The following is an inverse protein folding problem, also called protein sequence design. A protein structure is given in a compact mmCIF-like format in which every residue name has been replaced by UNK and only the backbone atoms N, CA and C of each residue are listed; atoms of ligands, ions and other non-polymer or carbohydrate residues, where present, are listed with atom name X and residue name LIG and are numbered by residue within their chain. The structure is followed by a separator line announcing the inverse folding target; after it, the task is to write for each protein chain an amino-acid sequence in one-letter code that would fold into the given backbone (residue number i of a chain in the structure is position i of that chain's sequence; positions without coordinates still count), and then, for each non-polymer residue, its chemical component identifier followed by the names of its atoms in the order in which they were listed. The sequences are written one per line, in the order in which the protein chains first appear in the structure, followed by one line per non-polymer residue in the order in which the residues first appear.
data_IF_518296918003
#
_entry.id   IF_518296918003
#
_cell.length_a   1.000
_cell.length_b   1.000
_cell.length_c   1.000
_cell.angle_alpha   90.00
_cell.angle_beta   90.00
_cell.angle_gamma   90.00
#
_symmetry.space_group_name_H-M   'P 1'
#
loop_
_entity.id
_entity.type
_entity.pdbx_description
1 polymer ?
#
# COMPACT_ATOMS: atom_id res chain seq x y z
N UNK A 1 10.87 10.91 29.99
CA UNK A 1 10.50 9.43 30.40
C UNK A 1 10.92 8.79 29.17
N UNK A 2 11.56 7.68 28.49
CA UNK A 2 11.56 7.67 27.23
C UNK A 2 10.49 5.76 27.01
N UNK A 3 9.74 5.86 26.46
CA UNK A 3 9.30 5.05 25.95
C UNK A 3 9.45 4.28 24.37
N UNK A 4 10.43 3.94 24.44
CA UNK A 4 10.66 3.22 22.84
C UNK A 4 9.89 2.12 22.29
N UNK A 5 9.59 1.22 21.40
CA UNK A 5 8.44 0.68 20.90
C UNK A 5 9.05 -0.80 21.06
N UNK A 6 8.50 -1.58 21.78
CA UNK A 6 8.93 -3.01 22.04
C UNK A 6 8.07 -3.48 20.21
N UNK A 7 8.51 -4.78 20.00
CA UNK A 7 8.48 -5.90 19.06
C UNK A 7 6.47 -5.90 19.25
N UNK A 8 6.22 -5.71 17.56
CA UNK A 8 4.74 -6.13 17.32
C UNK A 8 4.94 -7.60 17.27
N UNK A 9 3.70 -7.81 18.42
CA UNK A 9 3.31 -9.05 18.13
C UNK A 9 1.72 -9.07 17.06
N UNK A 10 1.70 -10.18 16.06
CA UNK A 10 0.90 -10.19 15.03
C UNK A 10 -0.17 -9.67 15.15
N UNK A 11 -0.84 -10.41 16.31
CA UNK A 11 -1.79 -9.38 17.02
C UNK A 11 -2.52 -7.86 16.92
N UNK A 12 -1.51 -7.51 17.30
CA UNK A 12 -1.32 -5.98 17.59
C UNK A 12 -1.61 -5.11 16.01
N UNK A 13 -0.61 -6.12 15.17
CA UNK A 13 -1.09 -5.50 13.65
C UNK A 13 -1.98 -5.76 13.26
N UNK A 14 -2.92 -6.98 13.49
CA UNK A 14 -3.66 -7.04 12.83
C UNK A 14 -5.04 -6.33 13.32
N UNK A 15 -4.80 -6.01 14.99
CA UNK A 15 -5.98 -5.19 15.13
C UNK A 15 -5.74 -3.32 14.62
N UNK A 16 -4.61 -3.40 14.34
CA UNK A 16 -4.41 -1.76 13.72
C UNK A 16 -5.07 -2.15 12.34
N UNK A 17 -4.52 -3.09 11.41
CA UNK A 17 -5.28 -3.24 10.18
C UNK A 17 -7.02 -3.29 10.19
N UNK A 18 -6.99 -4.06 10.96
CA UNK A 18 -8.84 -3.75 11.08
C UNK A 18 -9.60 -2.71 11.90
N UNK A 19 -8.90 -1.71 12.63
CA UNK A 19 -9.24 -1.03 13.47
C UNK A 19 -10.78 -0.13 13.08
N UNK A 20 -10.48 0.37 11.51
CA UNK A 20 -11.81 1.24 11.44
C UNK A 20 -13.01 0.07 11.21
N UNK A 21 -12.99 -1.11 10.85
CA UNK A 21 -14.19 -1.90 10.13
C UNK A 21 -14.43 -2.46 12.04
N UNK A 22 -13.24 -2.63 13.07
CA UNK A 22 -14.23 -3.06 14.36
C UNK A 22 -14.84 -1.63 15.01
N UNK A 23 -14.27 -0.52 14.57
CA UNK A 23 -15.33 0.66 15.08
C UNK A 23 -16.42 0.90 14.38
N UNK A 24 -16.26 0.35 13.11
CA UNK A 24 -18.15 0.63 12.29
C UNK A 24 -18.46 -0.56 12.44
N UNK A 25 -18.30 -1.81 13.15
CA UNK A 25 -18.71 -2.83 13.48
C UNK A 25 -19.02 -3.71 12.14
N UNK A 26 -18.38 -3.58 11.41
CA UNK A 26 -18.13 -4.49 9.71
C UNK A 26 -17.70 -5.47 9.64
N UNK A 27 -16.80 -6.06 10.90
CA UNK A 27 -16.51 -7.33 10.82
C UNK A 27 -17.51 -8.53 10.87
N UNK A 28 -16.76 -9.65 10.37
CA UNK A 28 -17.45 -10.30 10.51
C UNK A 28 -17.42 -11.25 12.04
N UNK A 29 -18.51 -11.78 13.17
CA UNK A 29 -18.80 -12.07 14.05
C UNK A 29 -17.26 -13.12 14.84
N UNK A 30 -16.39 -13.54 14.08
CA UNK A 30 -15.60 -14.26 14.81
C UNK A 30 -14.01 -13.49 14.69
N UNK A 31 -14.15 -13.18 14.13
CA UNK A 31 -12.74 -11.87 13.56
C UNK A 31 -13.21 -10.61 14.70
N UNK A 32 -14.13 -10.43 15.30
CA UNK A 32 -14.67 -9.35 15.95
C UNK A 32 -14.59 -9.82 17.54
N UNK A 33 -15.03 -10.86 18.18
CA UNK A 33 -14.80 -11.41 18.89
C UNK A 33 -13.21 -11.53 19.15
N UNK A 34 -12.46 -11.99 18.03
CA UNK A 34 -11.09 -12.21 18.10
C UNK A 34 -9.97 -10.98 18.18
N UNK A 35 -10.62 -9.48 18.13
CA UNK A 35 -9.95 -8.14 18.29
C UNK A 35 -10.54 -8.02 19.36
N UNK A 36 -11.82 -7.81 19.87
CA UNK A 36 -12.20 -8.08 21.15
C UNK A 36 -11.66 -8.16 22.10
N UNK A 37 -11.41 -9.62 22.17
CA UNK A 37 -10.16 -10.21 23.40
C UNK A 37 -9.36 -10.01 22.81
N UNK A 38 -8.42 -9.87 22.52
CA UNK A 38 -6.93 -8.84 21.76
C UNK A 38 -7.19 -7.75 22.84
N UNK A 39 -7.89 -6.32 22.61
CA UNK A 39 -8.06 -5.21 23.18
C UNK A 39 -8.92 -5.68 24.34
N UNK A 40 -9.17 -6.57 24.98
CA UNK A 40 -9.29 -6.53 26.40
C UNK A 40 -8.32 -6.95 27.20
N UNK A 41 -6.99 -7.49 26.89
CA UNK A 41 -5.69 -8.02 27.25
C UNK A 41 -4.55 -7.30 26.78
N UNK A 42 -4.74 -6.48 26.09
CA UNK A 42 -3.41 -5.58 25.39
C UNK A 42 -3.83 -4.22 25.75
N UNK A 43 -3.37 -3.64 26.49
CA UNK A 43 -3.20 -2.19 27.14
C UNK A 43 -2.91 -1.09 26.04
N UNK A 44 -2.05 -1.60 25.00
CA UNK A 44 -1.60 -0.52 23.97
C UNK A 44 -3.07 -0.63 23.12
N UNK A 45 -3.09 -1.39 22.82
CA UNK A 45 -4.57 -1.58 21.51
C UNK A 45 -5.85 -1.42 22.30
N UNK A 46 -5.82 -1.36 23.85
CA UNK A 46 -7.36 -0.52 24.52
C UNK A 46 -6.80 1.07 23.64
N UNK A 47 -5.81 1.49 24.27
CA UNK A 47 -5.30 3.10 24.14
C UNK A 47 -5.67 3.87 22.91
N UNK A 48 -5.30 2.89 21.64
CA UNK A 48 -5.55 2.61 20.41
C UNK A 48 -6.80 3.01 20.22
N UNK A 49 -7.52 1.88 20.45
CA UNK A 49 -9.13 2.15 20.16
C UNK A 49 -10.22 3.03 20.72
N UNK A 50 -9.50 3.17 21.99
CA UNK A 50 -9.78 4.65 22.92
C UNK A 50 -9.51 6.41 21.98
N UNK A 51 -8.60 6.15 21.75
CA UNK A 51 -8.06 7.41 21.05
C UNK A 51 -8.84 7.37 19.52
N UNK A 52 -9.36 6.66 18.53
CA UNK A 52 -10.04 6.71 17.34
C UNK A 52 -11.29 6.64 17.93
N UNK A 53 -12.13 6.09 18.97
CA UNK A 53 -13.29 6.37 19.06
C UNK A 53 -13.07 7.91 19.48
N UNK A 54 -12.86 8.13 19.90
CA UNK A 54 -12.46 9.94 20.62
C UNK A 54 -12.82 11.01 19.38
N UNK A 55 -11.81 10.61 18.62
CA UNK A 55 -11.61 11.47 17.06
C UNK A 55 -13.08 11.40 16.31
N UNK A 56 -13.54 9.90 16.14
CA UNK A 56 -14.90 9.74 15.63
C UNK A 56 -15.56 10.67 16.34
N UNK A 57 -16.07 10.53 17.56
CA UNK A 57 -17.31 11.02 18.20
C UNK A 57 -17.00 12.96 18.56
N UNK A 58 -15.71 13.20 17.93
CA UNK A 58 -15.29 14.40 17.67
C UNK A 58 -15.69 14.89 16.84
N UNK A 59 -15.38 14.00 15.61
CA UNK A 59 -15.69 14.33 14.08
C UNK A 59 -17.57 14.23 14.23
N UNK A 60 -17.78 13.60 14.88
CA UNK A 60 -19.56 13.61 14.55
C UNK A 60 -19.91 14.25 15.68
N UNK A 61 -19.21 15.27 16.42
CA UNK A 61 -20.40 16.85 17.21
C UNK A 61 -19.95 18.02 16.38
N UNK A 62 -19.04 17.99 15.25
CA UNK A 62 -18.71 18.91 14.53
C UNK A 62 -20.38 19.48 13.94
N UNK A 63 -20.53 20.57 13.85
CA UNK A 63 -22.07 20.99 12.77
C UNK A 63 -21.54 20.60 11.56
N UNK A 64 -23.27 20.04 11.24
CA UNK A 64 -23.26 19.59 9.75
C UNK A 64 -23.52 20.75 8.97
N UNK A 65 -22.53 21.51 8.15
CA UNK A 65 -22.95 22.73 7.43
C UNK A 65 -24.17 22.27 5.94
N UNK A 66 -25.36 22.48 6.49
CA UNK A 66 -25.88 22.59 5.12
C UNK A 66 -25.55 23.42 4.00
N UNK A 67 -25.25 22.14 2.37
CA UNK A 67 -24.75 22.97 1.71
C UNK A 67 -25.99 24.01 0.58
N UNK A 68 -25.30 25.03 0.19
CA UNK A 68 -26.50 25.98 -0.08
C UNK A 68 -26.96 25.67 -1.39
N UNK A 69 -28.35 25.92 -1.60
CA UNK A 69 -29.24 25.56 -2.41
C UNK A 69 -28.64 25.53 -4.05
N UNK A 70 -27.55 26.32 -4.29
CA UNK A 70 -27.74 26.39 -5.92
C UNK A 70 -26.45 25.18 -5.79
N UNK A 71 -25.89 25.06 -5.01
CA UNK A 71 -24.96 23.28 -5.42
C UNK A 71 -25.65 22.18 -5.79
N UNK A 72 -27.37 22.32 -5.14
CA UNK A 72 -27.97 20.64 -5.54
C UNK A 72 -28.23 21.39 -6.72
N UNK A 73 -28.72 22.68 -7.00
CA UNK A 73 -29.31 22.82 -8.26
C UNK A 73 -28.23 22.70 -9.50
N UNK A 74 -26.73 22.88 -8.69
CA UNK A 74 -25.57 22.70 -9.97
C UNK A 74 -26.04 20.91 -10.27
N UNK A 75 -25.46 20.49 -9.12
CA UNK A 75 -25.54 18.71 -9.59
C UNK A 75 -26.34 18.21 -9.88
N UNK A 76 -27.90 18.86 -9.88
CA UNK A 76 -29.06 18.41 -10.49
C UNK A 76 -28.95 19.27 -11.86
N UNK A 77 -28.28 19.69 -12.44
CA UNK A 77 -28.10 20.25 -13.69
C UNK A 77 -27.00 19.17 -14.52
N UNK A 78 -25.93 18.81 -13.95
CA UNK A 78 -24.74 18.62 -13.78
C UNK A 78 -25.50 16.70 -14.44
N UNK A 79 -26.15 16.23 -13.62
CA UNK A 79 -26.87 14.69 -13.71
C UNK A 79 -27.70 14.75 -14.91
N UNK A 80 -28.58 15.78 -14.92
CA UNK A 80 -29.37 15.98 -16.44
C UNK A 80 -28.60 16.40 -17.36
N UNK A 81 -27.20 16.74 -17.52
CA UNK A 81 -26.11 17.00 -18.78
C UNK A 81 -25.65 15.48 -18.81
N UNK A 82 -25.39 14.83 -18.05
CA UNK A 82 -24.97 13.91 -18.00
C UNK A 82 -25.73 12.69 -17.62
N UNK A 83 -26.80 12.11 -18.41
CA UNK A 83 -27.67 11.21 -18.24
C UNK A 83 -26.30 9.61 -18.64
N UNK A 84 -26.42 9.28 -17.73
CA UNK A 84 -25.67 7.64 -17.41
C UNK A 84 -26.52 7.25 -18.33
N UNK A 85 -25.44 6.72 -19.14
CA UNK A 85 -25.94 5.44 -20.64
C UNK A 85 -25.85 4.40 -19.77
N UNK A 86 -25.93 3.95 -18.57
CA UNK A 86 -25.69 3.00 -18.62
C UNK A 86 -27.08 2.08 -18.35
N UNK A 87 -28.16 2.38 -18.43
CA UNK A 87 -29.29 1.61 -17.58
C UNK A 87 -30.38 1.77 -18.87
N UNK A 88 -29.88 1.87 -20.25
CA UNK A 88 -31.08 1.38 -21.67
C UNK A 88 -30.40 0.01 -22.21
N UNK A 89 -29.32 -0.11 -22.25
CA UNK A 89 -28.81 -1.40 -22.94
C UNK A 89 -29.00 -3.12 -22.10
N UNK A 90 -29.66 -2.97 -20.89
CA UNK A 90 -29.79 -4.19 -20.17
C UNK A 90 -31.65 -4.51 -20.42
N UNK A 91 -32.11 -3.23 -20.66
CA UNK A 91 -33.28 -3.61 -21.46
C UNK A 91 -33.59 -4.07 -22.47
N UNK A 92 -32.72 -3.61 -22.95
CA UNK A 92 -32.82 -4.30 -24.65
C UNK A 92 -32.07 -5.56 -24.50
N UNK A 93 -30.91 -5.96 -23.85
CA UNK A 93 -30.57 -7.25 -23.45
C UNK A 93 -31.70 -8.44 -22.95
N UNK A 94 -32.43 -7.97 -21.98
CA UNK A 94 -33.54 -8.80 -21.50
C UNK A 94 -35.01 -8.88 -22.31
N UNK A 95 -34.97 -7.64 -23.48
CA UNK A 95 -35.81 -7.99 -24.20
C UNK A 95 -35.36 -8.87 -25.15
N UNK A 96 -34.26 -9.42 -25.73
CA UNK A 96 -33.82 -9.99 -26.44
C UNK A 96 -33.27 -11.95 -25.67
N UNK A 97 -33.75 -11.43 -24.60
CA UNK A 97 -33.85 -12.63 -23.94
C UNK A 97 -35.14 -14.09 -23.73
N UNK A 98 -36.22 -12.94 -23.74
CA UNK A 98 -37.49 -13.53 -24.12
C UNK A 98 -37.72 -14.29 -25.27
N UNK A 99 -37.12 -13.99 -26.40
CA UNK A 99 -37.10 -14.54 -27.84
C UNK A 99 -36.24 -15.58 -27.96
N UNK A 100 -35.53 -15.88 -27.16
CA UNK A 100 -34.61 -17.43 -27.20
C UNK A 100 -35.27 -18.26 -26.65
N UNK A 101 -36.51 -18.13 -25.84
CA UNK A 101 -37.29 -19.43 -25.14
C UNK A 101 -37.73 -20.46 -25.59
N UNK A 102 -37.94 -20.35 -27.18
CA UNK A 102 -38.20 -21.17 -27.97
C UNK A 102 -36.97 -22.22 -29.24
N UNK A 103 -36.07 -21.60 -28.83
CA UNK A 103 -34.95 -22.22 -29.89
C UNK A 103 -33.99 -22.69 -29.40
N UNK A 104 -34.02 -24.38 -29.03
CA UNK A 104 -33.68 -25.86 -28.96
C UNK A 104 -32.46 -25.67 -27.47
N UNK A 105 -32.81 -26.22 -26.78
CA UNK A 105 -32.48 -26.29 -25.53
C UNK A 105 -31.06 -26.72 -25.19
N UNK A 106 -30.45 -27.96 -26.12
CA UNK A 106 -29.71 -28.97 -25.30
C UNK A 106 -28.34 -28.21 -25.42
N UNK A 107 -27.73 -27.83 -26.75
CA UNK A 107 -26.01 -27.56 -27.00
C UNK A 107 -26.15 -26.21 -26.52
N UNK A 108 -26.84 -24.83 -26.42
CA UNK A 108 -26.93 -23.76 -25.68
C UNK A 108 -26.33 -23.61 -24.60
N UNK A 109 -26.95 -24.58 -23.40
CA UNK A 109 -27.61 -24.46 -21.99
C UNK A 109 -25.89 -25.01 -22.06
N UNK A 110 -25.11 -25.97 -22.31
CA UNK A 110 -23.70 -26.32 -22.25
C UNK A 110 -22.65 -25.25 -22.41
N UNK A 111 -22.86 -24.95 -23.49
CA UNK A 111 -21.66 -23.42 -24.08
C UNK A 111 -21.87 -22.26 -22.99
N UNK A 112 -23.41 -22.10 -22.90
CA UNK A 112 -23.64 -20.91 -21.72
C UNK A 112 -22.86 -21.22 -20.59
N UNK A 113 -22.86 -22.30 -20.25
CA UNK A 113 -22.38 -22.84 -18.66
C UNK A 113 -21.00 -22.15 -18.74
N UNK A 114 -20.29 -23.04 -20.12
CA UNK A 114 -18.39 -22.90 -20.09
C UNK A 114 -18.43 -21.04 -19.85
N UNK A 115 -19.56 -20.26 -20.78
CA UNK A 115 -18.93 -18.45 -20.73
C UNK A 115 -19.05 -18.37 -19.34
N UNK A 116 -20.00 -18.76 -18.56
CA UNK A 116 -20.39 -17.93 -17.31
C UNK A 116 -18.49 -18.73 -16.39
N UNK A 117 -18.71 -19.62 -16.34
CA UNK A 117 -17.22 -20.60 -15.61
C UNK A 117 -16.40 -19.21 -16.21
N UNK A 118 -15.94 -19.17 -17.47
CA UNK A 118 -14.80 -18.31 -18.31
C UNK A 118 -15.54 -16.96 -17.40
N UNK A 119 -16.21 -16.52 -17.57
CA UNK A 119 -16.31 -14.97 -16.70
C UNK A 119 -16.15 -15.00 -15.23
N UNK A 120 -17.33 -15.75 -14.59
CA UNK A 120 -16.84 -16.21 -13.39
C UNK A 120 -14.56 -16.39 -13.04
N UNK A 121 -14.53 -16.88 -13.42
CA UNK A 121 -12.92 -17.57 -13.28
C UNK A 121 -12.05 -16.16 -13.77
N UNK A 122 -12.19 -15.58 -14.57
CA UNK A 122 -11.60 -14.29 -15.50
C UNK A 122 -12.30 -12.88 -14.74
N UNK A 123 -13.32 -12.82 -13.48
CA UNK A 123 -13.54 -11.78 -12.81
C UNK A 123 -13.01 -12.17 -11.60
N UNK A 124 -12.31 -13.29 -10.41
CA UNK A 124 -11.55 -14.02 -9.86
C UNK A 124 -10.14 -13.41 -10.47
N UNK A 125 -9.86 -13.98 -11.39
CA UNK A 125 -8.28 -13.83 -11.50
C UNK A 125 -7.99 -12.27 -11.83
N UNK A 126 -8.69 -11.68 -12.69
CA UNK A 126 -8.88 -9.84 -12.60
C UNK A 126 -8.59 -9.16 -10.76
N UNK A 127 -9.88 -9.80 -9.84
CA UNK A 127 -10.01 -9.64 -8.21
C UNK A 127 -8.55 -9.95 -8.11
N UNK A 128 -7.86 -10.82 -8.39
CA UNK A 128 -7.00 -11.01 -7.35
C UNK A 128 -5.66 -10.72 -7.92
N UNK A 129 -5.29 -10.34 -8.99
CA UNK A 129 -4.63 -9.20 -9.79
C UNK A 129 -4.36 -8.02 -8.90
N UNK A 130 -6.06 -7.09 -9.05
CA UNK A 130 -5.91 -5.94 -8.44
C UNK A 130 -5.29 -5.94 -6.81
N UNK A 131 -5.49 -7.59 -5.84
CA UNK A 131 -5.25 -7.66 -4.56
C UNK A 131 -3.93 -7.53 -4.70
N UNK A 132 -3.21 -8.23 -5.80
CA UNK A 132 -1.63 -7.97 -5.87
C UNK A 132 -0.94 -6.51 -5.95
N UNK A 133 -1.77 -5.59 -6.82
CA UNK A 133 -1.60 -3.97 -7.31
C UNK A 133 -1.46 -3.57 -5.56
N UNK A 134 -3.11 -3.51 -4.65
CA UNK A 134 -3.03 -2.71 -3.62
C UNK A 134 -2.08 -3.27 -2.60
N UNK A 135 -1.66 -5.12 -2.50
CA UNK A 135 -0.71 -5.31 -1.45
C UNK A 135 0.86 -4.48 -1.64
N UNK A 136 1.30 -4.56 -2.97
CA UNK A 136 2.43 -3.79 -3.72
C UNK A 136 2.74 -2.34 -2.95
N UNK A 137 1.20 -1.65 -3.41
CA UNK A 137 1.24 -0.10 -3.06
C UNK A 137 1.59 0.02 -1.54
N UNK A 138 0.82 -0.77 -0.51
CA UNK A 138 0.67 -0.68 0.98
C UNK A 138 2.21 -0.98 1.59
N UNK A 139 2.61 -1.67 0.74
CA UNK A 139 4.62 -2.16 1.13
C UNK A 139 5.44 -1.36 0.51
N UNK A 140 5.04 -0.65 -0.62
CA UNK A 140 5.27 0.74 -1.23
C UNK A 140 5.67 2.04 -0.22
N UNK A 141 4.21 2.55 0.32
CA UNK A 141 3.69 3.20 1.23
C UNK A 141 4.49 3.19 2.58
N UNK A 142 4.66 1.66 3.15
CA UNK A 142 5.21 1.54 4.32
C UNK A 142 6.90 1.91 4.23
N UNK A 143 7.32 1.24 3.38
CA UNK A 143 8.54 1.54 3.06
C UNK A 143 8.82 3.28 3.12
N UNK A 144 8.22 3.71 2.24
CA UNK A 144 8.39 4.91 2.31
C UNK A 144 8.36 5.83 3.61
N UNK A 145 7.24 5.16 4.45
CA UNK A 145 7.31 5.72 5.43
C UNK A 145 8.58 5.71 6.27
N UNK A 146 8.73 4.35 6.70
CA UNK A 146 10.28 3.89 7.48
C UNK A 146 11.45 5.19 6.53
N UNK A 147 11.31 5.54 5.28
CA UNK A 147 12.44 6.29 4.73
C UNK A 147 12.23 7.73 5.04
N UNK A 148 11.35 8.05 5.15
CA UNK A 148 11.30 9.32 5.82
C UNK A 148 11.29 9.92 7.37
N UNK A 149 10.89 8.80 8.29
CA UNK A 149 11.25 8.61 9.64
C UNK A 149 12.80 8.28 10.07
N UNK A 150 13.57 7.72 8.98
CA UNK A 150 15.10 7.34 9.28
C UNK A 150 15.75 9.02 8.59
N UNK A 151 15.11 9.89 7.43
CA UNK A 151 15.57 11.05 7.13
C UNK A 151 15.57 11.50 8.20
N UNK A 152 14.48 11.92 8.90
CA UNK A 152 13.92 13.11 10.04
C UNK A 152 14.84 13.44 11.35
N UNK A 153 15.26 11.54 11.29
CA UNK A 153 15.83 11.35 12.51
C UNK A 153 17.22 11.57 12.59
N UNK A 154 18.14 11.08 10.95
CA UNK A 154 19.22 11.17 11.15
C UNK A 154 19.99 12.93 10.97
N UNK A 155 19.09 13.88 10.40
CA UNK A 155 19.16 15.12 10.10
C UNK A 155 19.69 15.27 8.65
N UNK A 156 19.89 14.45 7.90
CA UNK A 156 20.81 14.17 6.93
C UNK A 156 20.15 15.06 6.16
N UNK A 157 19.50 16.15 5.05
CA UNK A 157 18.89 16.68 4.67
C UNK A 157 19.21 16.14 3.05
N UNK A 158 18.48 15.54 2.91
CA UNK A 158 19.00 14.23 1.36
C UNK A 158 18.08 16.15 -0.21
N UNK A 159 19.43 16.53 -0.23
CA UNK A 159 19.35 17.68 -1.51
C UNK A 159 19.39 17.33 -2.48
N UNK A 160 19.07 15.80 -3.02
CA UNK A 160 18.87 15.47 -4.28
C UNK A 160 17.41 15.43 -4.49
N UNK A 161 16.84 16.62 -4.94
CA UNK A 161 15.94 16.79 -5.84
C UNK A 161 15.14 15.34 -6.02
N UNK A 162 14.43 14.77 -5.84
CA UNK A 162 13.45 13.28 -5.94
C UNK A 162 12.96 13.56 -7.63
N UNK A 163 13.13 13.00 -8.68
CA UNK A 163 12.50 13.32 -9.58
C UNK A 163 11.06 13.32 -9.68
N UNK A 164 10.52 14.64 -9.74
CA UNK A 164 9.04 15.30 -9.98
C UNK A 164 8.72 13.90 -10.71
N UNK A 165 7.82 12.84 -10.43
CA UNK A 165 6.89 11.82 -10.98
C UNK A 165 6.14 12.38 -10.77
N UNK A 166 5.53 13.54 -12.25
CA UNK A 166 4.03 13.86 -12.58
C UNK A 166 3.16 13.06 -12.93
N UNK A 167 2.38 12.43 -12.58
CA UNK A 167 1.68 11.42 -12.85
C UNK A 167 0.67 12.45 -13.59
N UNK A 168 0.72 12.25 -14.86
CA UNK A 168 -0.38 12.77 -16.39
C UNK A 168 -1.72 12.15 -16.08
N UNK A 169 -2.10 12.66 -15.48
CA UNK A 169 -4.20 12.42 -14.98
C UNK A 169 -4.89 12.04 -16.39
N UNK A 170 -4.39 13.13 -17.65
CA UNK A 170 -4.76 12.74 -18.40
C UNK A 170 -4.43 11.60 -19.97
N UNK A 171 -3.45 10.87 -19.48
CA UNK A 171 -3.60 10.27 -20.63
C UNK A 171 -4.07 8.86 -20.29
N UNK A 172 -5.13 8.57 -20.94
CA UNK A 172 -6.07 7.44 -21.33
C UNK A 172 -5.17 6.41 -21.08
N UNK A 173 -3.84 5.71 -21.13
CA UNK A 173 -3.25 4.68 -21.30
C UNK A 173 -2.59 4.05 -20.09
N UNK A 174 -2.90 3.70 -18.64
CA UNK A 174 -1.93 3.13 -17.45
C UNK A 174 -1.21 2.70 -17.64
N UNK A 175 -1.15 1.49 -18.31
CA UNK A 175 -0.19 0.46 -18.17
C UNK A 175 0.99 0.59 -19.21
N UNK A 176 0.99 1.37 -20.41
CA UNK A 176 2.88 1.31 -20.53
C UNK A 176 3.53 2.28 -20.24
N UNK A 177 3.77 3.81 -19.61
CA UNK A 177 3.87 4.48 -19.24
C UNK A 177 4.79 4.11 -17.57
N UNK A 178 3.67 3.93 -16.57
CA UNK A 178 4.45 3.16 -15.54
C UNK A 178 5.10 1.44 -15.87
N UNK A 179 5.00 1.23 -16.51
CA UNK A 179 5.92 -0.04 -16.77
C UNK A 179 7.30 1.19 -17.52
N UNK A 180 7.53 1.48 -18.53
CA UNK A 180 8.64 2.24 -18.52
C UNK A 180 9.34 2.90 -17.61
N UNK A 181 8.70 4.17 -16.72
CA UNK A 181 8.71 4.39 -15.84
C UNK A 181 9.74 3.51 -14.75
N UNK A 182 9.21 2.38 -13.94
CA UNK A 182 9.33 1.46 -13.41
C UNK A 182 10.41 1.01 -14.33
N UNK A 183 10.58 0.50 -15.41
CA UNK A 183 11.91 0.12 -16.15
C UNK A 183 13.13 0.86 -15.81
N UNK A 184 13.17 2.02 -15.60
CA UNK A 184 13.90 3.12 -15.79
C UNK A 184 14.49 3.63 -14.00
N UNK A 185 13.26 3.35 -13.42
CA UNK A 185 13.54 3.34 -11.79
C UNK A 185 14.60 2.41 -11.30
N UNK A 186 13.91 0.71 -11.77
CA UNK A 186 14.87 -0.42 -11.82
C UNK A 186 16.57 0.13 -12.20
N UNK A 187 16.68 0.16 -13.30
CA UNK A 187 17.99 0.60 -13.71
C UNK A 187 18.68 1.23 -12.66
N UNK A 188 18.16 2.29 -12.54
CA UNK A 188 18.57 3.39 -11.56
C UNK A 188 18.88 2.76 -9.94
N UNK A 189 18.33 1.66 -9.58
CA UNK A 189 18.39 1.07 -8.49
C UNK A 189 19.79 0.62 -8.48
N UNK A 190 19.46 -0.57 -9.32
CA UNK A 190 20.82 -1.33 -10.11
C UNK A 190 21.87 -0.73 -9.94
N UNK A 191 21.98 0.53 -10.21
CA UNK A 191 23.09 1.64 -10.18
C UNK A 191 23.86 2.00 -9.28
N UNK A 192 22.71 2.43 -8.52
CA UNK A 192 23.08 2.90 -6.90
C UNK A 192 23.26 1.31 -6.09
N UNK A 193 23.05 0.47 -6.40
CA UNK A 193 23.35 -0.63 -5.25
C UNK A 193 24.83 -1.25 -5.83
N UNK A 194 25.11 -0.95 -7.40
CA UNK A 194 26.45 -1.52 -7.37
C UNK A 194 27.37 -1.00 -7.07
N UNK A 195 27.04 0.77 -6.83
CA UNK A 195 28.06 1.99 -6.59
C UNK A 195 28.18 1.50 -5.02
N UNK A 196 27.06 1.20 -4.15
CA UNK A 196 27.43 1.54 -2.35
C UNK A 196 28.21 -0.44 -2.11
N UNK A 197 27.86 -1.11 -2.98
CA UNK A 197 28.55 -2.39 -3.13
C UNK A 197 30.08 -1.94 -3.35
N UNK A 198 30.43 -1.19 -4.09
CA UNK A 198 31.93 -0.78 -4.54
C UNK A 198 32.51 0.08 -3.63
N UNK A 199 31.80 0.69 -2.62
CA UNK A 199 31.97 1.75 -1.70
C UNK A 199 32.13 0.79 -0.28
N UNK A 200 31.43 -0.21 0.01
CA UNK A 200 31.46 -1.06 1.10
C UNK A 200 32.67 -2.14 0.97
N UNK A 201 33.04 -2.60 -0.72
CA UNK A 201 34.10 -3.51 -0.54
C UNK A 201 35.50 -2.41 -0.70
N UNK A 202 35.75 -1.36 -0.78
CA UNK A 202 36.56 -0.66 -1.13
C UNK A 202 37.10 -0.23 -0.08
N UNK A 203 36.18 -0.26 1.41
CA UNK A 203 36.33 -0.25 2.84
C UNK A 203 36.51 -1.69 3.65
N UNK A 204 35.98 -2.85 2.59
CA UNK A 204 36.97 -3.61 3.38
C UNK A 204 38.25 -3.99 3.00
N UNK A 205 38.49 -3.54 1.91
CA UNK A 205 40.14 -3.71 1.35
C UNK A 205 41.20 -2.47 2.21
N UNK A 206 40.65 -1.73 3.00
CA UNK A 206 41.57 -0.93 3.79
C UNK A 206 42.26 -1.77 4.60
N UNK A 207 43.85 -1.98 4.36
CA UNK A 207 44.87 -2.97 5.02
C UNK A 207 44.38 -3.39 6.41
N UNK A 208 43.97 -4.09 7.36
CA UNK A 208 44.55 -4.30 8.49
C UNK A 208 45.50 -4.23 9.35
N UNK A 209 46.88 -3.83 8.24
CA UNK A 209 48.35 -3.58 8.13
C UNK A 209 48.49 -2.55 9.06
N UNK A 210 47.40 -1.44 9.26
CA UNK A 210 47.86 -0.43 10.10
C UNK A 210 47.96 -0.72 11.92
N UNK A 211 48.00 -2.04 12.00
CA UNK A 211 48.39 -2.51 13.36
C UNK A 211 49.35 -3.40 13.66
N UNK A 212 49.95 -3.74 12.90
CA UNK A 212 51.49 -4.45 12.78
C UNK A 212 53.01 -3.69 12.88
N UNK A 213 52.42 -2.20 12.63
CA UNK A 213 53.69 -0.88 12.36
C UNK A 213 54.04 -0.72 13.79
N UNK A 214 53.30 -1.28 15.01
CA UNK A 214 53.65 -0.49 16.31
C UNK A 214 54.53 -0.85 16.91
N UNK A 215 54.39 -2.61 16.84
CA UNK A 215 55.41 -4.21 17.83
C UNK A 215 56.50 -4.28 17.35
N UNK A 216 57.08 -3.75 15.78
CA UNK A 216 58.46 -4.06 15.37
C UNK A 216 59.28 -2.72 15.84
N UNK A 217 59.16 -1.66 16.58
CA UNK A 217 59.80 -0.58 16.11
C UNK A 217 60.55 -0.32 18.36
N UNK A 218 59.42 -1.03 19.07
CA UNK A 218 60.61 -2.01 20.26
C UNK A 218 61.39 -2.83 20.83
N UNK A 219 61.26 -3.38 19.31
CA UNK A 219 62.84 -4.52 19.64
C UNK A 219 63.89 -4.33 18.99
N UNK A 220 64.10 -3.47 18.55
CA UNK A 220 65.07 -2.96 17.68
C UNK A 220 65.99 -2.07 19.08
N UNK A 221 65.48 -1.48 20.28
CA UNK A 221 65.85 -0.75 21.06
C UNK A 221 66.76 -0.99 22.31
N UNK A 222 66.76 -2.28 22.38
CA UNK A 222 67.55 -3.10 23.61
C UNK A 222 68.57 -3.70 23.31
N UNK A 223 69.29 -3.88 22.06
CA UNK A 223 70.42 -4.52 21.97
C UNK A 223 71.70 -3.82 22.04
N UNK A 224 71.47 -2.66 22.10
CA UNK A 224 73.65 -1.67 22.28
C UNK A 224 72.90 -1.14 23.40
N UNK A 225 73.27 -1.75 24.85
CA UNK A 225 73.97 -1.74 26.16
C UNK A 225 74.64 -2.50 26.71
N UNK A 226 75.95 -3.12 26.14
CA UNK A 226 76.77 -3.99 26.75
C UNK A 226 78.12 -3.41 26.40
#
# INVERSE_FOLDING_TARGET
MNRFPHPQDSTCLEVQDTLEAYLADELDAETHARIAAHVTSCPKCQDEVHFAQTISETLHELPRLEPPPAVFDAVAAHVRAHPDKGERWWHRLFQLSTFWDNLTFSLVRAGAAVCLFGIVAFGIYQYQQHQKIMQASRDLNYVLSKLNYAVERTGIVVKEKLPNVQIDETSQRPFVQIEEASRRALKQKQNISSAIHRSLDSLNRLPENALDTEHNQNAQKEGETQ
#
